data_IF_130937287224
#
_entry.id   IF_130937287224
#
_cell.length_a   1.000
_cell.length_b   1.000
_cell.length_c   1.000
_cell.angle_alpha   90.00
_cell.angle_beta   90.00
_cell.angle_gamma   90.00
#
_symmetry.space_group_name_H-M   'P 1'
#
loop_
_entity.id
_entity.type
_entity.pdbx_description
1 polymer ?
#
# COMPACT_ATOMS: atom_id res chain seq x y z
N UNK A 1 4.05 8.96 -2.10
CA UNK A 1 4.19 8.57 -0.82
C UNK A 1 2.94 7.24 -0.98
N UNK A 2 2.89 6.38 -0.95
CA UNK A 2 1.16 5.23 -1.35
C UNK A 2 1.16 4.91 0.16
N UNK A 3 -0.38 4.88 0.41
CA UNK A 3 -0.94 4.42 0.95
C UNK A 3 -2.93 3.82 0.45
N UNK A 4 -2.67 2.67 0.80
CA UNK A 4 -4.29 2.23 -0.08
C UNK A 4 -5.79 2.79 0.83
N UNK A 5 -6.69 3.02 0.08
CA UNK A 5 -7.98 3.27 -0.04
C UNK A 5 -9.00 2.38 0.14
N UNK A 6 -9.72 1.81 1.10
CA UNK A 6 -10.76 0.76 1.23
C UNK A 6 -12.21 1.26 0.07
N UNK A 7 -13.08 0.93 -0.47
CA UNK A 7 -14.04 1.51 -0.80
C UNK A 7 -15.41 0.80 0.79
N UNK A 8 -14.66 -0.05 1.86
CA UNK A 8 -15.32 -0.30 2.36
C UNK A 8 -14.80 -1.44 3.72
N UNK A 9 -14.87 -1.63 4.52
CA UNK A 9 -13.80 -3.05 5.44
C UNK A 9 -13.69 -1.75 6.89
N UNK A 10 -12.60 -2.21 7.37
CA UNK A 10 -12.35 -2.18 8.91
C UNK A 10 -11.03 -0.46 8.73
N UNK A 11 -10.79 -0.23 7.54
CA UNK A 11 -10.07 0.67 6.86
C UNK A 11 -10.80 1.75 6.31
N UNK A 12 -12.44 1.39 6.40
CA UNK A 12 -13.16 2.82 5.98
C UNK A 12 -13.14 3.34 4.44
N UNK A 13 -14.28 4.28 4.59
CA UNK A 13 -14.75 4.84 2.93
C UNK A 13 -13.76 6.16 3.36
N UNK A 14 -12.76 6.21 2.86
CA UNK A 14 -11.91 7.84 2.58
C UNK A 14 -11.76 8.31 3.97
N UNK A 15 -11.63 7.14 5.17
CA UNK A 15 -10.73 7.65 6.34
C UNK A 15 -9.17 7.78 6.39
N UNK A 16 -8.67 8.31 5.73
CA UNK A 16 -6.70 9.30 5.52
C UNK A 16 -6.30 7.67 5.02
N UNK A 17 -6.56 7.63 4.02
CA UNK A 17 -5.05 6.75 3.01
C UNK A 17 -4.36 5.93 3.88
N UNK A 18 -4.71 5.08 4.55
CA UNK A 18 -3.86 4.01 5.53
C UNK A 18 -3.90 2.65 5.24
N UNK A 19 -5.01 2.03 4.49
CA UNK A 19 -5.24 0.99 4.00
C UNK A 19 -4.08 0.52 3.47
N UNK A 20 -3.68 -1.18 4.05
CA UNK A 20 -2.65 -1.90 3.54
C UNK A 20 -2.74 -2.24 1.82
N UNK A 21 -1.66 -2.39 1.33
CA UNK A 21 -1.97 -3.08 0.20
C UNK A 21 -3.28 -4.37 -0.01
N UNK A 22 -3.57 -4.60 -1.42
CA UNK A 22 -4.56 -5.86 -1.68
C UNK A 22 -4.51 -6.58 -1.04
N UNK A 23 -2.77 -7.22 -0.87
CA UNK A 23 -2.60 -8.94 -0.26
C UNK A 23 -3.07 -8.82 1.39
N UNK A 24 -2.75 -7.71 1.49
CA UNK A 24 -2.84 -7.76 3.46
C UNK A 24 -4.42 -7.58 3.72
N UNK A 25 -5.12 -6.28 3.26
CA UNK A 25 -6.07 -6.11 3.11
C UNK A 25 -7.02 -6.18 1.66
N UNK A 26 -7.93 -6.97 1.36
CA UNK A 26 -8.51 -7.52 -0.24
C UNK A 26 -9.14 -6.32 -0.55
N UNK A 27 -9.77 -5.80 0.29
CA UNK A 27 -10.70 -4.62 0.06
C UNK A 27 -9.95 -3.32 -0.77
N UNK A 28 -8.73 -3.35 -0.19
CA UNK A 28 -7.95 -1.83 -0.25
C UNK A 28 -7.73 -1.97 -2.52
N UNK A 29 -7.84 -0.73 -2.51
CA UNK A 29 -7.52 -0.31 -4.24
C UNK A 29 -6.09 -0.51 -4.63
N UNK A 30 -5.45 -0.18 -3.32
CA UNK A 30 -4.15 -0.96 -4.10
C UNK A 30 -3.34 -2.30 -4.41
N UNK A 31 -3.95 -2.96 -5.57
CA UNK A 31 -4.15 -3.62 -6.01
C UNK A 31 -2.55 -4.00 -7.03
N UNK A 32 -1.93 -4.99 -7.01
CA UNK A 32 -0.71 -5.06 -8.26
C UNK A 32 -0.85 -4.42 -9.25
N UNK A 33 -2.19 -4.24 -10.44
CA UNK A 33 -2.65 -3.49 -11.33
C UNK A 33 -2.34 -2.52 -11.04
N UNK A 34 -3.15 -1.47 -10.60
CA UNK A 34 -3.32 -0.01 -9.98
C UNK A 34 -1.42 -0.02 -9.28
N UNK A 35 -0.98 -0.23 -8.51
CA UNK A 35 0.70 -0.30 -8.30
C UNK A 35 1.21 0.20 -9.26
N UNK A 36 1.25 -0.87 -10.04
CA UNK A 36 1.94 -0.72 -11.97
C UNK A 36 1.20 0.43 -12.17
N UNK A 37 0.34 0.52 -12.22
CA UNK A 37 -0.31 2.26 -12.78
C UNK A 37 0.24 3.17 -12.97
N UNK A 38 0.60 3.31 -11.55
CA UNK A 38 0.61 4.43 -10.36
C UNK A 38 1.84 4.62 -10.83
N UNK A 39 3.17 3.70 -10.74
CA UNK A 39 4.42 3.73 -10.73
C UNK A 39 5.37 4.19 -12.11
N UNK A 40 4.35 3.62 -13.26
CA UNK A 40 4.35 3.67 -14.60
C UNK A 40 3.95 5.28 -14.98
N UNK A 41 3.26 5.65 -14.27
CA UNK A 41 2.88 6.97 -15.01
C UNK A 41 3.67 7.93 -15.11
N UNK A 42 4.51 8.43 -14.41
CA UNK A 42 5.96 8.83 -14.56
C UNK A 42 7.25 8.25 -14.56
N UNK A 43 8.05 9.26 -14.91
CA UNK A 43 9.22 8.70 -15.33
C UNK A 43 10.16 8.34 -13.94
N UNK A 44 10.50 7.14 -13.73
CA UNK A 44 11.41 7.11 -12.58
C UNK A 44 12.20 7.92 -11.45
N UNK A 45 13.03 9.13 -12.69
CA UNK A 45 14.23 9.79 -12.27
C UNK A 45 13.31 10.99 -11.41
N UNK A 46 11.94 11.42 -11.40
CA UNK A 46 10.69 11.82 -11.08
C UNK A 46 10.38 11.30 -9.74
N UNK A 47 10.29 9.91 -9.34
CA UNK A 47 9.28 9.06 -8.61
C UNK A 47 10.66 9.16 -7.28
N UNK A 48 11.71 9.99 -6.87
CA UNK A 48 12.53 9.28 -5.83
C UNK A 48 12.47 9.47 -4.68
N UNK A 49 11.13 10.07 -3.87
CA UNK A 49 10.80 9.97 -2.66
C UNK A 49 9.45 8.82 -2.90
N UNK A 50 9.19 8.00 -3.86
CA UNK A 50 8.44 6.94 -3.90
C UNK A 50 8.50 5.89 -2.91
N UNK A 51 8.07 5.61 -1.60
CA UNK A 51 7.86 4.68 -0.64
C UNK A 51 6.71 4.25 -0.27
N UNK A 52 6.30 3.71 0.98
CA UNK A 52 4.79 3.26 1.75
C UNK A 52 5.00 4.13 3.41
N UNK A 53 4.12 4.65 2.82
CA UNK A 53 3.80 4.99 4.35
C UNK A 53 2.47 3.98 5.45
N UNK A 54 2.80 3.73 6.39
CA UNK A 54 2.12 3.23 6.88
C UNK A 54 1.28 3.75 8.48
N UNK A 55 -0.23 4.30 8.70
CA UNK A 55 -0.27 4.21 9.79
C UNK A 55 -1.49 3.07 10.24
N UNK A 56 -0.95 2.11 11.17
CA UNK A 56 -1.85 0.98 11.80
C UNK A 56 -2.42 1.72 12.58
N UNK A 57 -3.98 1.27 12.41
CA UNK A 57 -5.19 1.46 13.19
C UNK A 57 -5.69 0.52 14.47
N UNK A 58 -5.27 -0.65 14.35
CA UNK A 58 -5.48 -1.75 15.15
C UNK A 58 -4.64 -1.14 16.49
N UNK A 59 -5.11 -0.94 17.18
CA UNK A 59 -4.65 -0.67 19.05
C UNK A 59 -4.07 -1.88 19.27
N UNK A 60 -4.17 -3.04 19.40
CA UNK A 60 -3.43 -4.45 19.46
C UNK A 60 -2.63 -4.64 18.70
N UNK A 61 -2.50 -3.96 17.15
CA UNK A 61 -1.04 -4.39 16.62
C UNK A 61 -0.03 -4.62 17.22
N UNK A 62 0.89 -5.69 17.22
CA UNK A 62 2.15 -6.22 17.92
C UNK A 62 2.93 -5.02 16.49
N UNK A 63 4.25 -5.30 16.59
CA UNK A 63 5.37 -4.57 15.63
C UNK A 63 5.50 -5.48 14.58
N UNK A 64 5.40 -6.84 14.62
CA UNK A 64 5.71 -7.94 13.83
C UNK A 64 4.40 -7.92 12.94
N UNK A 65 3.16 -7.78 13.12
CA UNK A 65 2.23 -7.19 12.37
C UNK A 65 2.43 -6.16 11.54
N UNK A 66 3.26 -4.73 12.41
CA UNK A 66 3.31 -3.74 10.97
C UNK A 66 4.74 -4.16 9.92
N UNK A 67 5.45 -5.32 10.56
CA UNK A 67 6.72 -5.62 10.18
C UNK A 67 5.93 -6.28 8.93
N UNK A 68 5.17 -7.10 8.51
CA UNK A 68 4.49 -7.74 7.83
C UNK A 68 3.73 -6.92 6.69
N UNK A 69 2.84 -5.92 7.48
CA UNK A 69 2.33 -5.03 6.30
C UNK A 69 3.42 -4.36 5.38
N UNK A 70 4.47 -3.80 5.86
CA UNK A 70 5.23 -3.03 5.34
C UNK A 70 6.10 -4.17 4.41
N UNK A 71 6.36 -5.44 4.34
CA UNK A 71 7.14 -6.71 3.61
C UNK A 71 6.29 -6.94 2.65
N UNK A 72 4.79 -6.88 2.95
CA UNK A 72 3.66 -7.37 1.85
C UNK A 72 3.54 -6.22 0.74
N UNK A 73 3.83 -4.55 0.90
CA UNK A 73 3.59 -3.65 -0.09
C UNK A 73 4.69 -3.45 -0.27
N UNK A 74 6.45 -3.79 0.04
CA UNK A 74 7.23 -3.69 -0.33
C UNK A 74 7.67 -4.91 -1.14
N UNK A 75 6.95 -5.83 -1.42
CA UNK A 75 6.91 -7.03 -2.20
C UNK A 75 5.81 -6.99 -3.57
N UNK A 76 5.06 -5.99 -3.27
CA UNK A 76 3.77 -5.66 -4.05
C UNK A 76 4.52 -4.54 -5.04
N UNK A 77 5.09 -3.68 -4.58
CA UNK A 77 5.76 -2.60 -5.41
C UNK A 77 6.84 -3.30 -6.03
N UNK A 78 7.47 -4.46 -5.72
CA UNK A 78 8.66 -5.28 -6.31
C UNK A 78 8.40 -5.47 -7.63
N UNK A 79 7.30 -6.28 -7.54
CA UNK A 79 6.52 -7.04 -8.39
C UNK A 79 6.07 -6.05 -9.31
N UNK A 80 5.06 -5.26 -9.05
CA UNK A 80 4.84 -4.09 -9.95
C UNK A 80 5.99 -3.56 -10.67
N UNK A 81 7.30 -3.29 -10.25
CA UNK A 81 8.11 -2.71 -11.37
C UNK A 81 8.90 -3.59 -11.57
N UNK A 82 8.47 -4.90 -11.81
CA UNK A 82 9.54 -6.56 -12.58
C UNK A 82 8.72 -6.26 -13.88
N UNK A 83 9.65 -5.62 -15.10
CA UNK A 83 9.22 -5.95 -16.46
C UNK A 83 9.16 -7.34 -17.07
#
# INVERSE_FOLDING_TARGET
>A
MFSGTTLDGEYGEWQDLHAPFAPFCPQSLMTEKHVQELITAAAPELLQFTGIKLLEINASADINHRINILRDGINMMKKATRR
#
